data_IF_150552945413
#
_entry.id   IF_150552945413
#
_cell.length_a   1.000
_cell.length_b   1.000
_cell.length_c   1.000
_cell.angle_alpha   90.00
_cell.angle_beta   90.00
_cell.angle_gamma   90.00
#
_symmetry.space_group_name_H-M   'P 1'
#
loop_
_entity.id
_entity.type
_entity.pdbx_description
1 polymer ?
#
# COMPACT_ATOMS: atom_id res chain seq x y z
N UNK A 1 45.45 61.50 21.95
CA UNK A 1 44.80 60.18 21.78
C UNK A 1 46.14 59.06 22.66
N UNK A 2 45.61 58.34 23.76
CA UNK A 2 46.59 58.07 23.85
C UNK A 2 45.87 56.60 24.04
N UNK A 3 47.17 55.34 24.14
CA UNK A 3 46.79 54.02 24.22
C UNK A 3 46.31 53.17 25.38
N UNK A 4 45.54 51.94 24.94
CA UNK A 4 45.55 50.49 25.59
C UNK A 4 45.51 50.14 27.05
N UNK A 5 44.40 49.66 28.01
CA UNK A 5 44.41 48.46 28.24
C UNK A 5 43.17 47.02 28.56
N UNK A 6 43.30 46.09 28.10
CA UNK A 6 41.97 45.00 27.95
C UNK A 6 41.72 44.88 29.55
N UNK A 7 41.26 43.57 29.49
CA UNK A 7 40.80 42.71 28.84
C UNK A 7 38.51 42.14 29.29
N UNK A 8 37.95 41.25 28.86
CA UNK A 8 36.91 41.01 29.09
C UNK A 8 36.95 39.59 30.63
N UNK A 9 35.85 39.95 31.45
CA UNK A 9 35.14 38.96 31.89
C UNK A 9 33.48 39.12 32.32
N UNK A 10 33.02 37.74 31.98
CA UNK A 10 31.89 37.41 33.02
C UNK A 10 31.00 35.94 32.59
N UNK A 11 30.53 34.91 33.02
CA UNK A 11 30.03 33.84 32.61
C UNK A 11 29.75 33.76 34.40
N UNK A 12 28.68 33.03 34.39
CA UNK A 12 27.94 32.24 35.43
C UNK A 12 26.95 31.19 35.21
N UNK A 13 27.48 30.56 36.35
CA UNK A 13 26.66 29.21 35.81
C UNK A 13 25.74 28.53 37.04
N UNK A 14 25.34 27.07 37.28
CA UNK A 14 24.31 26.24 38.05
C UNK A 14 24.13 25.06 37.53
N UNK A 15 24.90 23.99 37.11
CA UNK A 15 25.65 23.18 38.33
C UNK A 15 24.04 21.78 38.41
N UNK A 16 24.09 20.97 37.87
CA UNK A 16 24.14 19.53 38.78
C UNK A 16 23.92 18.34 37.93
N UNK A 17 24.76 17.34 38.08
CA UNK A 17 24.40 16.30 37.81
C UNK A 17 24.51 15.17 38.69
N UNK A 18 24.57 13.95 38.42
CA UNK A 18 25.36 12.95 38.51
C UNK A 18 24.84 11.77 37.91
N UNK A 19 26.05 11.04 37.27
CA UNK A 19 26.31 9.47 36.97
C UNK A 19 25.36 8.64 36.52
N UNK A 20 25.68 7.24 36.32
CA UNK A 20 26.77 6.33 35.90
C UNK A 20 26.83 5.97 34.62
N UNK A 21 27.54 5.21 34.04
CA UNK A 21 27.95 4.66 33.37
C UNK A 21 29.13 3.69 33.49
N UNK A 22 28.82 2.30 33.72
CA UNK A 22 29.97 0.97 34.21
C UNK A 22 30.15 0.19 32.60
N UNK A 23 31.20 0.09 32.58
CA UNK A 23 32.24 -0.80 31.64
C UNK A 23 32.38 -2.04 32.88
N UNK A 24 31.91 -3.65 32.60
CA UNK A 24 32.79 -4.68 32.84
C UNK A 24 33.25 -5.68 32.02
N UNK A 25 33.79 -5.82 32.32
CA UNK A 25 34.87 -6.82 31.63
C UNK A 25 34.69 -8.35 31.85
N UNK A 26 35.00 -9.44 31.93
CA UNK A 26 34.09 -10.95 31.85
C UNK A 26 34.96 -11.71 32.91
N UNK A 27 34.46 -12.75 33.42
CA UNK A 27 34.95 -13.75 34.30
C UNK A 27 34.03 -15.22 33.87
N UNK A 28 34.81 -16.32 33.48
CA UNK A 28 33.57 -17.01 32.85
C UNK A 28 33.01 -17.96 34.29
N UNK A 29 31.64 -18.57 34.45
CA UNK A 29 31.87 -19.90 35.28
C UNK A 29 30.66 -21.18 33.75
N UNK A 30 31.99 -22.10 33.89
CA UNK A 30 30.46 -23.20 33.99
C UNK A 30 29.23 -23.73 34.36
N UNK A 31 28.03 -23.99 33.59
CA UNK A 31 27.08 -25.03 34.27
C UNK A 31 26.84 -25.79 33.05
N UNK A 32 26.62 -27.01 33.07
CA UNK A 32 26.24 -28.45 32.49
C UNK A 32 24.73 -28.52 32.94
N UNK A 33 24.23 -29.44 32.40
CA UNK A 33 22.61 -29.88 32.44
C UNK A 33 21.46 -29.03 32.25
N UNK A 34 21.18 -29.87 30.98
CA UNK A 34 19.44 -29.93 31.28
C UNK A 34 18.79 -29.53 29.74
N UNK A 35 17.69 -30.38 29.39
CA UNK A 35 17.68 -31.26 28.13
C UNK A 35 17.15 -30.29 27.08
N UNK A 36 17.40 -30.68 25.62
CA UNK A 36 16.61 -30.50 24.20
C UNK A 36 15.36 -31.46 24.15
N UNK A 37 14.54 -30.77 24.15
CA UNK A 37 13.74 -31.53 23.45
C UNK A 37 13.26 -31.04 21.82
N UNK A 38 13.41 -31.84 21.05
CA UNK A 38 13.44 -32.36 19.88
C UNK A 38 12.56 -33.21 19.67
N UNK A 39 11.29 -32.93 19.21
CA UNK A 39 10.49 -34.03 18.37
C UNK A 39 10.42 -33.73 16.62
N UNK A 40 11.60 -34.53 16.16
CA UNK A 40 11.04 -34.74 14.58
C UNK A 40 12.23 -35.78 14.37
N UNK A 41 12.08 -37.48 14.70
CA UNK A 41 13.66 -38.32 14.17
C UNK A 41 13.10 -38.70 12.65
N UNK A 42 14.64 -38.14 11.67
CA UNK A 42 14.82 -38.91 10.63
C UNK A 42 14.03 -39.60 9.38
N UNK A 43 14.11 -39.24 8.13
CA UNK A 43 15.19 -40.10 7.82
C UNK A 43 15.71 -39.54 6.14
N UNK A 44 17.23 -39.94 5.69
CA UNK A 44 17.71 -40.14 4.39
C UNK A 44 17.58 -40.13 3.01
N UNK A 45 17.57 -38.84 2.11
CA UNK A 45 18.67 -39.05 1.24
C UNK A 45 17.86 -39.59 -0.27
N UNK A 46 17.04 -38.82 -1.16
CA UNK A 46 17.36 -39.15 -2.32
C UNK A 46 17.48 -37.85 -3.27
N UNK A 47 18.68 -37.88 -4.14
CA UNK A 47 19.26 -37.08 -4.81
C UNK A 47 18.48 -37.24 -5.98
N UNK A 48 17.64 -36.39 -6.88
CA UNK A 48 17.10 -36.05 -7.88
C UNK A 48 17.76 -35.51 -9.01
N UNK A 49 18.62 -35.72 -10.27
CA UNK A 49 19.18 -34.94 -11.17
C UNK A 49 17.31 -34.30 -11.77
N UNK A 50 18.03 -33.08 -11.96
CA UNK A 50 17.01 -32.47 -13.16
C UNK A 50 17.43 -32.63 -14.54
N UNK A 51 15.94 -33.31 -15.24
CA UNK A 51 16.13 -33.13 -16.51
C UNK A 51 14.77 -32.64 -17.44
N UNK A 52 15.01 -31.71 -18.59
CA UNK A 52 13.85 -31.00 -18.89
C UNK A 52 13.24 -31.19 -19.50
N UNK A 53 11.96 -31.11 -19.55
CA UNK A 53 10.85 -31.14 -20.62
C UNK A 53 10.20 -32.53 -21.58
N UNK A 54 9.32 -32.33 -22.57
CA UNK A 54 8.00 -32.09 -22.04
C UNK A 54 6.85 -33.13 -21.69
N UNK A 55 5.76 -33.04 -21.36
CA UNK A 55 4.04 -33.43 -21.67
C UNK A 55 3.22 -33.19 -20.66
N UNK A 56 2.24 -32.91 -21.52
CA UNK A 56 0.77 -32.62 -21.23
C UNK A 56 0.35 -33.57 -20.83
N UNK A 57 -0.83 -34.08 -19.84
CA UNK A 57 -2.35 -33.95 -19.31
C UNK A 57 -2.74 -33.54 -17.57
N UNK A 58 -3.68 -33.00 -17.67
CA UNK A 58 -4.98 -33.35 -16.94
C UNK A 58 -4.66 -33.40 -15.19
N UNK A 59 -4.87 -31.88 -14.48
CA UNK A 59 -5.20 -31.64 -13.78
C UNK A 59 -5.43 -30.36 -13.49
N UNK A 60 -6.84 -30.06 -13.17
CA UNK A 60 -7.77 -29.00 -12.52
C UNK A 60 -6.88 -28.36 -11.33
N UNK A 61 -5.92 -26.82 -11.96
CA UNK A 61 -5.83 -26.30 -10.96
C UNK A 61 -6.82 -25.09 -11.10
N UNK A 62 -7.17 -25.02 -9.41
CA UNK A 62 -8.12 -23.51 -9.45
C UNK A 62 -7.36 -22.75 -9.72
N UNK A 63 -7.37 -21.36 -10.98
CA UNK A 63 -6.82 -20.67 -11.35
C UNK A 63 -7.83 -19.58 -11.06
N UNK A 64 -7.17 -18.88 -9.74
CA UNK A 64 -7.98 -17.38 -9.59
C UNK A 64 -7.60 -16.62 -10.32
N UNK A 65 -8.61 -16.30 -11.25
CA UNK A 65 -8.56 -15.04 -12.33
C UNK A 65 -9.69 -14.21 -12.27
N UNK A 66 -9.52 -12.78 -11.48
CA UNK A 66 -10.71 -11.71 -11.26
C UNK A 66 -11.35 -12.02 -12.02
N UNK A 67 -10.73 -11.37 -13.67
CA UNK A 67 -11.48 -10.92 -14.67
C UNK A 67 -12.09 -11.84 -15.76
N UNK A 68 -12.72 -12.73 -15.59
CA UNK A 68 -13.89 -13.12 -17.00
C UNK A 68 -15.37 -13.39 -16.59
N UNK A 69 -16.35 -12.71 -15.97
CA UNK A 69 -17.50 -13.87 -16.33
C UNK A 69 -18.40 -12.95 -16.99
N UNK A 70 -17.79 -13.32 -18.48
CA UNK A 70 -19.04 -13.26 -19.86
C UNK A 70 -20.10 -14.19 -20.11
N UNK A 71 -21.10 -14.42 -19.65
CA UNK A 71 -22.30 -15.51 -20.02
C UNK A 71 -22.44 -15.62 -21.21
N UNK A 72 -22.13 -16.67 -21.92
CA UNK A 72 -22.71 -16.56 -23.45
C UNK A 72 -23.82 -17.56 -23.06
N UNK A 73 -25.74 -17.48 -23.35
CA UNK A 73 -26.22 -18.67 -23.33
C UNK A 73 -26.27 -19.34 -24.39
N UNK A 74 -25.30 -20.33 -25.16
CA UNK A 74 -25.77 -21.73 -26.25
C UNK A 74 -26.73 -22.68 -25.41
N UNK A 75 -28.02 -22.28 -25.55
CA UNK A 75 -29.06 -23.55 -25.37
C UNK A 75 -28.53 -24.41 -26.86
N UNK A 76 -28.02 -25.64 -26.73
CA UNK A 76 -28.17 -26.89 -27.52
C UNK A 76 -28.96 -28.28 -26.91
N UNK A 77 -30.34 -28.41 -27.44
CA UNK A 77 -31.14 -29.27 -27.89
C UNK A 77 -30.90 -30.57 -27.74
N UNK A 78 -31.32 -31.02 -26.34
CA UNK A 78 -31.09 -32.43 -26.06
C UNK A 78 -32.50 -33.34 -25.42
N UNK A 79 -33.06 -34.16 -26.75
CA UNK A 79 -34.02 -34.43 -26.10
C UNK A 79 -34.32 -36.00 -25.86
N UNK A 80 -33.98 -36.32 -24.31
CA UNK A 80 -34.92 -37.66 -24.19
C UNK A 80 -34.85 -37.43 -22.78
N UNK A 81 -36.32 -37.72 -22.15
CA UNK A 81 -37.34 -38.39 -20.96
C UNK A 81 -37.18 -37.92 -20.04
N UNK A 82 -38.52 -37.28 -19.39
CA UNK A 82 -39.09 -37.15 -17.83
C UNK A 82 -38.44 -38.25 -16.66
N UNK A 83 -38.04 -37.85 -15.52
CA UNK A 83 -37.90 -38.43 -14.42
C UNK A 83 -37.52 -37.25 -13.74
N UNK A 84 -39.20 -36.94 -12.60
CA UNK A 84 -39.34 -35.99 -11.71
C UNK A 84 -38.07 -35.74 -10.09
N UNK A 85 -37.26 -35.62 -10.58
CA UNK A 85 -36.33 -35.36 -9.47
C UNK A 85 -36.64 -34.54 -8.74
N UNK A 86 -37.35 -34.87 -7.33
CA UNK A 86 -37.69 -34.11 -5.98
C UNK A 86 -35.93 -33.84 -5.23
N UNK A 87 -35.85 -32.47 -5.11
CA UNK A 87 -34.55 -32.26 -4.45
C UNK A 87 -35.02 -32.18 -2.79
N UNK A 88 -34.55 -33.54 -2.15
CA UNK A 88 -34.74 -33.89 -0.93
C UNK A 88 -33.99 -32.63 -0.42
N UNK A 89 -34.90 -31.27 -0.12
CA UNK A 89 -34.13 -30.13 0.95
C UNK A 89 -33.59 -30.67 2.59
N UNK A 90 -32.40 -31.25 2.23
CA UNK A 90 -31.29 -31.21 3.29
C UNK A 90 -30.97 -29.97 3.87
N UNK A 91 -32.13 -29.55 4.94
CA UNK A 91 -31.94 -28.49 5.97
C UNK A 91 -30.31 -29.08 6.76
N UNK A 92 -29.39 -28.55 6.56
CA UNK A 92 -28.47 -28.71 7.20
C UNK A 92 -27.89 -27.47 7.45
N UNK A 93 -28.99 -26.71 8.85
CA UNK A 93 -29.02 -25.65 9.60
C UNK A 93 -27.50 -26.08 10.88
N UNK A 94 -26.36 -26.46 10.49
CA UNK A 94 -25.14 -26.33 11.02
C UNK A 94 -25.04 -24.94 11.39
N UNK A 95 -25.55 -24.84 12.33
CA UNK A 95 -25.08 -23.36 13.27
C UNK A 95 -23.96 -23.52 13.39
N UNK A 96 -22.94 -22.84 12.77
CA UNK A 96 -21.35 -22.53 12.93
C UNK A 96 -21.38 -21.54 14.41
N UNK A 97 -21.28 -21.89 15.18
CA UNK A 97 -21.03 -20.91 16.61
C UNK A 97 -20.23 -20.18 16.50
N UNK A 98 -20.31 -19.11 15.56
CA UNK A 98 -19.55 -17.93 15.31
C UNK A 98 -18.69 -17.23 16.33
N UNK A 99 -17.72 -18.35 17.29
CA UNK A 99 -16.93 -17.51 18.57
C UNK A 99 -15.67 -16.41 17.57
N UNK A 100 -16.45 -15.23 18.44
CA UNK A 100 -15.93 -14.33 17.80
C UNK A 100 -14.75 -14.01 18.66
N UNK A 101 -13.41 -14.76 18.40
CA UNK A 101 -11.96 -14.26 18.87
C UNK A 101 -11.26 -14.23 17.63
N UNK A 102 -11.54 -13.56 16.42
CA UNK A 102 -10.90 -12.86 15.45
C UNK A 102 -9.83 -11.61 15.74
N UNK A 103 -9.31 -11.58 16.07
CA UNK A 103 -8.52 -10.05 16.30
C UNK A 103 -7.33 -9.80 15.46
N UNK A 104 -6.66 -8.46 15.00
CA UNK A 104 -6.24 -8.12 15.12
C UNK A 104 -4.61 -8.52 15.29
N UNK A 105 -3.72 -8.52 14.95
CA UNK A 105 -2.27 -9.41 15.27
C UNK A 105 -1.66 -7.90 16.01
N UNK A 106 -0.67 -8.61 16.74
CA UNK A 106 0.30 -7.36 17.17
C UNK A 106 1.04 -6.67 15.92
N UNK A 107 1.75 -5.59 16.16
CA UNK A 107 2.75 -4.78 15.70
C UNK A 107 3.71 -5.40 15.34
N UNK A 108 4.69 -5.66 14.04
CA UNK A 108 6.07 -6.42 13.96
C UNK A 108 7.01 -5.09 13.54
N UNK A 109 7.77 -5.07 13.94
CA UNK A 109 9.15 -3.93 13.42
C UNK A 109 10.09 -4.92 12.21
N UNK A 110 9.76 -4.35 10.56
CA UNK A 110 10.42 -4.64 9.61
C UNK A 110 11.69 -3.77 9.80
N UNK A 111 12.22 -3.15 10.43
CA UNK A 111 13.72 -2.19 10.51
C UNK A 111 13.68 -1.20 9.76
N UNK A 112 14.41 -0.62 9.49
CA UNK A 112 14.71 0.56 8.53
C UNK A 112 15.26 0.27 7.14
N UNK A 113 15.62 0.99 6.40
CA UNK A 113 16.84 1.27 5.66
C UNK A 113 18.15 1.76 6.11
N UNK A 114 19.28 1.27 5.82
CA UNK A 114 20.06 2.37 6.25
C UNK A 114 20.29 3.56 5.86
N UNK A 115 20.34 4.31 7.69
CA UNK A 115 20.25 5.45 8.00
C UNK A 115 18.94 6.16 7.91
N UNK A 116 18.00 5.04 8.34
CA UNK A 116 16.70 5.01 8.35
C UNK A 116 16.10 5.67 6.81
N UNK A 117 14.48 5.88 7.21
CA UNK A 117 13.76 6.48 5.74
C UNK A 117 12.29 7.78 6.35
N UNK A 118 12.16 8.56 5.49
CA UNK A 118 10.68 9.31 5.80
C UNK A 118 10.16 9.52 4.53
N UNK A 119 8.79 10.08 5.22
CA UNK A 119 7.65 9.61 4.49
C UNK A 119 6.56 8.62 4.78
N UNK A 120 5.78 8.54 3.95
CA UNK A 120 4.82 7.18 3.91
C UNK A 120 5.58 6.22 3.17
N UNK A 121 5.74 4.58 3.98
CA UNK A 121 5.89 3.67 3.21
C UNK A 121 4.37 3.16 2.03
N UNK A 122 4.93 2.69 1.14
CA UNK A 122 3.71 2.44 0.08
C UNK A 122 4.14 0.30 0.29
N UNK A 123 2.99 -0.12 -0.51
CA UNK A 123 2.87 -1.43 -0.45
C UNK A 123 2.32 -2.37 -1.97
N UNK A 124 2.86 -2.89 -2.61
CA UNK A 124 2.23 -3.41 -3.86
C UNK A 124 2.37 -5.27 -3.44
N UNK A 125 1.43 -5.77 -4.38
CA UNK A 125 1.42 -7.21 -4.19
C UNK A 125 1.00 -7.71 -5.83
N UNK A 126 1.41 -8.73 -5.92
CA UNK A 126 1.54 -9.00 -7.59
C UNK A 126 1.12 -10.35 -7.50
N UNK A 127 1.03 -11.58 -6.10
CA UNK A 127 0.33 -12.61 -6.09
C UNK A 127 0.16 -12.81 -4.50
N UNK A 128 -0.05 -14.01 -4.74
CA UNK A 128 -0.90 -14.52 -3.08
C UNK A 128 0.61 -14.88 -2.24
N UNK A 129 0.48 -14.14 -0.99
CA UNK A 129 1.63 -14.35 -0.29
C UNK A 129 3.21 -14.11 -0.57
N UNK A 130 2.72 -12.48 -1.20
CA UNK A 130 3.98 -12.10 -1.53
C UNK A 130 3.73 -10.25 -1.26
N UNK A 131 4.36 -9.73 -0.53
CA UNK A 131 3.84 -8.36 -0.28
C UNK A 131 5.69 -7.18 -0.32
N UNK A 132 5.68 -6.74 -1.46
CA UNK A 132 6.67 -5.50 -1.71
C UNK A 132 6.52 -4.00 -1.08
N UNK A 133 7.17 -3.64 0.21
CA UNK A 133 7.31 -2.69 0.78
C UNK A 133 8.20 -1.83 -0.10
N UNK A 134 7.78 -0.41 -0.32
CA UNK A 134 8.56 0.88 -0.58
C UNK A 134 8.65 1.77 0.33
N UNK A 135 9.90 2.60 0.57
CA UNK A 135 10.28 3.59 1.34
C UNK A 135 11.21 4.63 0.54
N UNK A 136 10.94 5.84 0.53
CA UNK A 136 11.91 7.14 0.71
C UNK A 136 13.33 7.06 2.00
N UNK A 137 14.53 6.68 1.48
CA UNK A 137 15.69 6.63 2.62
C UNK A 137 15.80 8.64 3.28
N UNK A 138 16.58 7.90 3.97
CA UNK A 138 17.17 9.66 4.66
C UNK A 138 18.10 10.14 3.27
N UNK A 139 18.79 9.11 2.49
CA UNK A 139 19.33 9.92 1.27
C UNK A 139 18.70 10.43 0.14
N UNK A 140 17.34 10.19 0.61
CA UNK A 140 16.67 10.26 -0.54
C UNK A 140 16.21 9.37 -1.85
N UNK A 141 16.75 7.84 -1.87
CA UNK A 141 16.98 6.74 -2.57
C UNK A 141 15.83 6.28 -2.33
N UNK A 142 15.06 5.50 -3.18
CA UNK A 142 13.83 3.97 -2.68
C UNK A 142 14.93 3.48 -1.87
N UNK A 143 14.34 2.98 -1.19
CA UNK A 143 14.37 1.57 -0.73
C UNK A 143 13.24 0.43 -0.81
N UNK A 144 13.57 -0.70 -1.19
CA UNK A 144 12.76 -1.89 -1.67
C UNK A 144 12.92 -3.12 -0.49
N UNK A 145 12.11 -3.46 0.64
CA UNK A 145 11.68 -5.15 1.39
C UNK A 145 10.64 -5.55 0.68
N UNK A 146 10.88 -7.03 0.52
CA UNK A 146 9.77 -7.71 0.58
C UNK A 146 9.56 -9.16 1.13
N UNK A 147 8.34 -9.24 1.39
CA UNK A 147 7.88 -11.05 1.91
C UNK A 147 8.09 -12.20 0.61
N UNK A 148 8.84 -12.90 0.31
CA UNK A 148 8.63 -14.12 0.01
C UNK A 148 7.95 -15.19 -0.37
N UNK A 149 7.00 -14.93 0.61
CA UNK A 149 6.30 -16.28 1.17
C UNK A 149 6.63 -17.04 2.46
N UNK A 150 8.16 -16.80 3.01
CA UNK A 150 8.48 -17.75 3.84
C UNK A 150 9.78 -16.64 4.83
N UNK A 151 9.38 -15.27 4.48
CA UNK A 151 10.47 -14.59 5.15
C UNK A 151 10.44 -12.93 4.53
N UNK A 152 10.63 -12.09 5.26
CA UNK A 152 11.20 -11.05 4.89
C UNK A 152 12.39 -10.81 4.58
N UNK A 153 12.79 -10.34 3.29
CA UNK A 153 14.21 -10.04 2.39
C UNK A 153 14.91 -9.06 3.28
N UNK A 154 16.15 -8.41 3.01
CA UNK A 154 17.31 -7.17 3.25
C UNK A 154 16.20 -5.86 2.45
N UNK A 155 16.70 -5.04 3.42
CA UNK A 155 16.12 -3.99 2.31
C UNK A 155 17.52 -3.74 1.21
N UNK A 156 17.28 -3.61 -0.14
CA UNK A 156 17.50 -2.84 -1.26
C UNK A 156 17.21 -1.80 -1.27
N UNK A 157 18.78 -0.82 -1.95
CA UNK A 157 18.62 0.29 -2.52
C UNK A 157 18.31 0.26 -3.56
N UNK A 158 17.67 0.58 -4.17
CA UNK A 158 16.80 1.12 -5.58
C UNK A 158 17.27 1.90 -6.22
N UNK A 159 18.04 2.89 -5.74
CA UNK A 159 18.79 4.43 -6.17
C UNK A 159 17.68 5.55 -6.01
N UNK A 160 18.06 6.70 -6.83
CA UNK A 160 16.97 7.46 -7.63
C UNK A 160 17.46 8.51 -8.64
N UNK A 161 16.39 9.09 -8.96
CA UNK A 161 16.67 10.24 -10.27
C UNK A 161 17.68 11.03 -9.90
N UNK A 162 18.45 11.35 -10.70
CA UNK A 162 19.40 12.10 -10.29
C UNK A 162 18.27 14.06 -9.38
N UNK A 163 19.29 14.11 -8.57
CA UNK A 163 18.49 15.32 -7.12
C UNK A 163 17.60 14.51 -6.13
N UNK A 164 17.49 13.33 -5.93
CA UNK A 164 16.88 12.07 -5.10
C UNK A 164 15.59 12.17 -5.29
N UNK A 165 14.95 11.88 -4.64
CA UNK A 165 13.19 11.28 -4.35
C UNK A 165 12.52 13.05 -3.56
N UNK A 166 11.72 13.28 -3.68
CA UNK A 166 11.30 14.66 -3.30
C UNK A 166 10.16 14.38 -2.41
N UNK A 167 9.22 12.87 -2.68
CA UNK A 167 7.87 12.25 -2.51
C UNK A 167 8.06 11.18 -1.78
N UNK A 168 7.33 10.53 -0.88
CA UNK A 168 7.43 8.96 -0.72
C UNK A 168 6.68 8.25 -2.25
N UNK A 169 7.10 7.05 -2.19
CA UNK A 169 6.87 6.41 -3.65
C UNK A 169 5.39 6.03 -3.13
N UNK A 170 4.61 5.37 -4.25
CA UNK A 170 3.75 4.67 -4.75
C UNK A 170 4.17 3.34 -5.53
N UNK A 171 3.62 2.35 -4.92
CA UNK A 171 3.91 1.41 -5.96
C UNK A 171 2.31 0.05 -6.25
N UNK A 172 2.39 -0.16 -7.67
CA UNK A 172 1.14 -0.49 -8.11
C UNK A 172 1.86 -2.15 -8.98
N UNK A 173 0.69 -3.18 -8.77
CA UNK A 173 0.76 -4.56 -10.03
C UNK A 173 -0.41 -4.57 -10.81
N UNK A 174 -0.15 -4.61 -12.21
CA UNK A 174 -0.85 -5.11 -12.91
C UNK A 174 -0.57 -6.57 -13.61
N UNK A 175 -0.02 -7.25 -12.75
CA UNK A 175 0.27 -8.92 -13.03
C UNK A 175 1.15 -9.71 -12.54
N UNK A 176 1.21 -10.94 -12.49
CA UNK A 176 2.06 -11.47 -12.06
C UNK A 176 3.50 -10.92 -12.20
N UNK A 177 4.47 -11.16 -11.02
CA UNK A 177 5.44 -10.74 -11.30
C UNK A 177 6.03 -9.51 -11.86
N UNK A 178 5.37 -8.57 -11.90
CA UNK A 178 5.61 -6.99 -11.91
C UNK A 178 4.81 -6.39 -10.98
N UNK A 179 5.89 -5.16 -10.96
CA UNK A 179 5.33 -4.36 -10.09
C UNK A 179 6.28 -2.98 -10.70
N UNK A 180 5.44 -1.80 -10.64
CA UNK A 180 5.60 -0.49 -11.05
C UNK A 180 5.34 0.80 -10.10
N UNK A 181 6.78 1.21 -9.64
CA UNK A 181 7.02 2.17 -8.50
C UNK A 181 7.35 3.68 -9.11
N UNK A 182 6.32 4.92 -8.71
CA UNK A 182 6.36 6.34 -9.12
C UNK A 182 6.50 6.99 -7.92
N UNK A 183 7.28 7.87 -8.26
CA UNK A 183 7.67 9.30 -7.21
C UNK A 183 8.07 10.41 -7.68
N UNK A 184 7.49 11.46 -7.25
CA UNK A 184 8.24 12.79 -7.78
C UNK A 184 9.41 13.48 -6.93
N UNK A 185 10.38 13.45 -8.23
CA UNK A 185 11.73 13.37 -8.20
C UNK A 185 12.64 14.62 -8.68
N UNK A 186 13.81 14.96 -8.75
CA UNK A 186 14.20 15.90 -9.93
C UNK A 186 13.93 17.10 -9.62
N UNK A 187 13.63 17.73 -10.70
CA UNK A 187 12.97 19.29 -11.13
C UNK A 187 11.43 19.38 -10.83
N UNK A 188 10.72 18.25 -9.92
CA UNK A 188 9.84 17.34 -9.46
C UNK A 188 8.44 17.44 -10.63
N UNK A 189 9.09 16.54 -11.27
CA UNK A 189 8.48 15.76 -12.18
C UNK A 189 8.14 14.06 -12.15
N UNK A 190 7.62 13.57 -12.46
CA UNK A 190 6.87 11.73 -11.96
C UNK A 190 7.89 11.29 -12.82
N UNK A 191 9.23 10.25 -11.87
CA UNK A 191 9.68 9.43 -11.96
C UNK A 191 9.36 8.16 -11.64
N UNK A 192 9.36 7.00 -12.91
CA UNK A 192 8.82 5.48 -13.20
C UNK A 192 10.44 4.68 -12.96
N UNK A 193 10.03 3.27 -11.88
CA UNK A 193 10.95 2.57 -12.21
C UNK A 193 10.29 1.65 -11.97
N UNK A 194 10.58 0.54 -12.47
CA UNK A 194 9.70 -0.76 -12.20
C UNK A 194 10.24 -2.43 -12.51
N UNK A 195 10.24 -3.10 -12.22
CA UNK A 195 10.59 -4.87 -11.91
C UNK A 195 9.77 -4.90 -13.03
N UNK A 196 10.27 -6.09 -14.11
CA UNK A 196 10.07 -6.53 -15.06
C UNK A 196 9.63 -7.92 -15.45
N UNK A 197 10.11 -8.95 -14.15
CA UNK A 197 9.93 -10.17 -13.89
C UNK A 197 11.32 -10.64 -14.18
N UNK A 198 12.66 -10.07 -13.78
CA UNK A 198 13.57 -10.52 -14.15
C UNK A 198 14.74 -9.00 -13.64
N UNK A 199 14.57 -7.88 -13.47
CA UNK A 199 14.93 -6.95 -13.03
C UNK A 199 14.40 -5.54 -12.98
N UNK A 200 15.01 -4.61 -11.97
CA UNK A 200 15.00 -3.82 -11.67
C UNK A 200 15.21 -2.73 -12.76
N UNK A 201 14.10 -1.39 -13.80
CA UNK A 201 14.75 -1.30 -15.04
C UNK A 201 15.22 0.15 -14.38
N UNK A 202 15.85 1.02 -15.43
CA UNK A 202 16.17 1.99 -14.99
C UNK A 202 15.27 3.22 -14.81
N UNK A 203 15.48 4.12 -13.67
CA UNK A 203 14.14 5.58 -14.10
C UNK A 203 13.94 6.43 -14.76
N UNK A 204 13.14 6.57 -15.76
CA UNK A 204 12.42 7.24 -16.42
C UNK A 204 11.48 8.22 -15.92
N UNK A 205 11.70 9.33 -16.75
CA UNK A 205 11.38 11.02 -16.45
C UNK A 205 9.75 11.08 -17.11
N UNK A 206 8.60 10.51 -16.48
CA UNK A 206 7.32 11.13 -17.44
C UNK A 206 6.72 12.51 -17.47
N UNK A 207 8.05 13.49 -17.16
CA UNK A 207 7.15 14.85 -16.97
C UNK A 207 6.51 15.40 -16.19
N UNK A 208 6.24 16.65 -15.75
CA UNK A 208 4.74 17.26 -15.33
C UNK A 208 3.35 17.51 -16.17
N UNK A 209 2.57 17.45 -15.45
CA UNK A 209 0.95 18.47 -16.01
C UNK A 209 2.00 19.98 -16.20
N UNK A 210 1.48 20.72 -16.67
CA UNK A 210 1.88 22.32 -17.01
C UNK A 210 0.43 22.66 -15.62
N UNK A 211 0.81 22.58 -14.65
CA UNK A 211 1.84 23.88 -13.92
C UNK A 211 2.76 23.45 -12.90
N UNK A 212 3.16 22.03 -12.92
CA UNK A 212 4.06 21.37 -12.13
C UNK A 212 2.98 20.31 -10.88
N UNK A 213 3.60 19.91 -10.40
CA UNK A 213 2.58 18.82 -9.52
C UNK A 213 3.46 19.07 -8.03
N UNK A 214 2.34 18.72 -7.03
CA UNK A 214 2.94 18.36 -5.83
C UNK A 214 2.67 17.25 -4.67
N UNK A 215 3.16 17.05 -3.56
CA UNK A 215 2.97 15.22 -3.03
C UNK A 215 3.58 14.46 -3.65
N UNK A 216 2.79 13.26 -3.18
CA UNK A 216 3.36 11.99 -3.83
C UNK A 216 2.68 11.65 -5.05
N UNK A 217 2.41 11.26 -5.71
CA UNK A 217 1.14 10.24 -6.82
C UNK A 217 0.40 9.41 -6.48
N UNK A 218 -0.88 9.02 -6.92
CA UNK A 218 -1.03 7.89 -6.51
C UNK A 218 -1.65 6.91 -7.83
N UNK A 219 -1.75 5.68 -7.71
CA UNK A 219 -1.70 4.69 -8.75
C UNK A 219 -2.83 3.91 -8.98
N UNK A 220 -3.30 3.46 -9.82
CA UNK A 220 -4.54 2.65 -9.95
C UNK A 220 -3.93 1.40 -11.72
N UNK A 221 -3.97 0.42 -11.53
CA UNK A 221 -4.81 -0.67 -12.55
C UNK A 221 -5.52 -1.02 -12.46
N UNK A 222 -6.39 -1.65 -13.75
CA UNK A 222 -7.45 -2.43 -14.25
C UNK A 222 -6.99 -3.56 -14.16
N UNK A 223 -6.14 -3.78 -15.29
CA UNK A 223 -5.97 -4.72 -16.08
C UNK A 223 -4.34 -4.92 -16.20
N UNK A 224 -4.06 -6.19 -17.62
CA UNK A 224 -2.64 -6.07 -17.26
C UNK A 224 -2.14 -4.92 -18.84
N UNK A 225 -1.29 -4.94 -18.60
CA UNK A 225 -0.47 -3.64 -19.52
C UNK A 225 -1.07 -2.10 -19.16
N UNK A 226 -1.53 -1.69 -18.17
CA UNK A 226 -2.55 -0.64 -17.88
C UNK A 226 -2.19 -0.07 -16.59
N UNK A 227 -1.62 1.28 -16.26
CA UNK A 227 -1.40 2.16 -15.22
C UNK A 227 -2.14 3.53 -15.31
N UNK A 228 -2.24 3.81 -14.41
CA UNK A 228 -3.00 5.35 -14.36
C UNK A 228 -2.78 5.78 -13.21
N UNK A 229 -1.76 7.15 -13.35
CA UNK A 229 -1.25 8.46 -12.32
C UNK A 229 -1.82 9.04 -12.21
N UNK A 230 -2.38 9.58 -10.97
CA UNK A 230 -2.86 10.87 -10.69
C UNK A 230 -1.96 11.45 -9.43
N UNK A 231 -1.87 13.02 -9.97
CA UNK A 231 -1.11 13.75 -9.06
C UNK A 231 -1.71 14.97 -8.99
N UNK A 232 -2.00 16.01 -7.60
CA UNK A 232 -2.33 17.01 -7.17
C UNK A 232 -0.92 18.36 -8.15
N UNK A 233 -1.88 18.87 -9.09
CA UNK A 233 -1.43 20.08 -9.77
C UNK A 233 -0.84 21.18 -9.14
N UNK A 234 0.07 22.21 -9.63
CA UNK A 234 0.40 23.57 -8.81
C UNK A 234 -0.99 23.93 -8.63
N UNK A 235 -2.17 24.26 -9.62
CA UNK A 235 -2.86 24.36 -9.98
C UNK A 235 -4.03 24.39 -8.76
N UNK A 236 -3.91 23.11 -7.91
CA UNK A 236 -4.41 22.44 -6.87
C UNK A 236 -5.94 21.70 -7.93
N UNK A 237 -5.83 21.25 -8.83
CA UNK A 237 -6.25 20.27 -9.78
C UNK A 237 -5.77 18.74 -9.99
N UNK A 238 -6.75 17.67 -10.35
CA UNK A 238 -6.68 16.38 -9.84
C UNK A 238 -5.70 16.40 -11.60
N UNK A 239 -4.90 16.17 -11.26
CA UNK A 239 -4.00 15.62 -13.29
C UNK A 239 -3.77 13.85 -13.60
N UNK A 240 -4.20 13.61 -14.44
CA UNK A 240 -4.14 12.20 -14.79
C UNK A 240 -3.39 12.12 -16.03
N UNK A 241 -2.05 10.63 -16.16
CA UNK A 241 -1.43 10.30 -17.19
C UNK A 241 -1.73 8.96 -16.81
N UNK A 242 -1.72 7.93 -18.12
CA UNK A 242 -1.55 6.54 -18.06
C UNK A 242 -1.09 6.11 -19.13
N UNK A 243 -0.22 4.85 -18.89
CA UNK A 243 -0.05 4.10 -19.60
C UNK A 243 -0.86 3.15 -20.66
N UNK A 244 -1.00 2.88 -21.81
CA UNK A 244 -1.73 2.11 -22.66
C UNK A 244 -1.54 0.73 -23.06
N UNK A 245 -0.44 0.26 -22.71
CA UNK A 245 0.13 -0.81 -23.40
C UNK A 245 1.47 -0.60 -24.13
N UNK A 246 1.46 0.47 -24.89
CA UNK A 246 2.56 0.72 -26.04
C UNK A 246 3.11 1.70 -25.58
N UNK A 247 2.45 3.12 -24.86
CA UNK A 247 2.87 4.60 -24.91
C UNK A 247 2.34 5.13 -23.53
N UNK A 248 2.86 6.04 -22.84
CA UNK A 248 2.27 6.85 -21.99
C UNK A 248 1.67 7.88 -22.60
N UNK A 249 0.22 8.20 -21.89
CA UNK A 249 -0.68 9.59 -23.06
C UNK A 249 -0.09 10.82 -22.16
N UNK A 250 -0.52 11.92 -22.88
CA UNK A 250 -0.46 12.90 -22.18
C UNK A 250 -1.12 13.48 -21.04
N UNK A 251 -0.25 14.40 -20.31
CA UNK A 251 -1.03 14.89 -19.22
C UNK A 251 -2.42 15.46 -19.40
N UNK A 252 -3.49 14.86 -18.62
CA UNK A 252 -5.02 15.59 -18.40
C UNK A 252 -5.81 15.76 -17.44
N UNK A 253 -6.31 17.33 -17.36
CA UNK A 253 -6.80 17.84 -16.37
C UNK A 253 -7.96 17.74 -15.94
N UNK A 254 -8.43 17.00 -15.30
CA UNK A 254 -9.43 16.21 -14.66
C UNK A 254 -10.14 17.41 -13.39
N UNK A 255 -10.03 18.59 -13.33
CA UNK A 255 -10.74 19.13 -12.68
C UNK A 255 -10.14 19.17 -11.20
N UNK A 256 -11.29 19.84 -10.08
CA UNK A 256 -11.11 19.93 -8.87
C UNK A 256 -12.81 19.90 -8.65
N UNK A 257 -12.76 19.42 -6.79
CA UNK A 257 -13.77 20.13 -6.48
C UNK A 257 -13.92 21.28 -6.25
N UNK A 258 -14.92 21.68 -5.58
CA UNK A 258 -14.85 23.72 -5.34
C UNK A 258 -13.90 24.18 -4.22
N UNK A 259 -13.15 24.93 -4.66
CA UNK A 259 -12.27 24.98 -3.71
C UNK A 259 -11.15 24.55 -4.00
N UNK A 260 -10.88 23.94 -4.77
CA UNK A 260 -9.53 23.08 -5.14
C UNK A 260 -9.16 21.61 -4.47
N UNK A 261 -7.93 20.77 -4.72
CA UNK A 261 -7.28 19.61 -3.99
C UNK A 261 -6.57 20.13 -2.79
N UNK A 262 -6.45 19.52 -1.70
CA UNK A 262 -5.29 19.85 -0.56
C UNK A 262 -4.50 19.19 -0.21
N UNK A 263 -3.75 18.51 -0.90
CA UNK A 263 -3.20 16.93 -0.66
C UNK A 263 -3.24 15.91 -1.85
N UNK A 264 -2.19 14.96 -1.47
CA UNK A 264 -2.23 13.73 -2.51
C UNK A 264 -3.21 12.98 -2.98
N UNK A 265 -3.52 12.83 -3.97
CA UNK A 265 -5.02 11.77 -3.94
C UNK A 265 -4.45 10.59 -3.72
N UNK A 266 -5.71 9.61 -3.99
CA UNK A 266 -5.70 7.82 -3.31
C UNK A 266 -6.37 7.38 -4.83
N UNK A 267 -5.83 6.64 -5.35
CA UNK A 267 -6.32 5.97 -6.44
C UNK A 267 -7.03 4.18 -6.35
N UNK A 268 -7.77 3.67 -6.77
CA UNK A 268 -7.76 2.37 -6.77
C UNK A 268 -8.55 1.40 -8.13
N UNK A 269 -8.48 0.39 -8.61
CA UNK A 269 -9.42 -0.04 -9.05
C UNK A 269 -10.17 -1.44 -8.66
N UNK A 270 -11.54 -1.43 -8.68
CA UNK A 270 -12.39 -2.79 -8.38
C UNK A 270 -12.71 -3.84 -9.47
N UNK A 271 -12.07 -3.49 -11.05
CA UNK A 271 -12.77 -4.03 -11.85
C UNK A 271 -12.32 -3.32 -13.50
N UNK A 272 -12.16 -4.23 -14.44
CA UNK A 272 -11.72 -3.94 -15.92
C UNK A 272 -12.62 -2.68 -16.01
N UNK A 273 -11.65 -1.54 -16.84
CA UNK A 273 -12.08 -0.20 -17.17
C UNK A 273 -13.18 0.45 -16.01
N UNK A 274 -12.06 0.49 -14.90
CA UNK A 274 -12.64 0.95 -13.84
C UNK A 274 -11.95 1.26 -12.96
N UNK A 275 -11.45 3.02 -12.50
CA UNK A 275 -11.03 3.75 -11.58
C UNK A 275 -11.64 4.62 -11.17
N UNK A 276 -11.33 4.50 -9.43
CA UNK A 276 -12.07 5.16 -8.39
C UNK A 276 -10.57 5.97 -7.77
N UNK A 277 -10.65 7.46 -8.08
CA UNK A 277 -9.89 8.59 -7.03
C UNK A 277 -10.40 9.49 -6.20
N UNK A 278 -9.79 9.40 -4.67
CA UNK A 278 -10.32 10.20 -3.79
C UNK A 278 -9.21 10.88 -3.61
N UNK A 279 -9.96 12.61 -3.24
CA UNK A 279 -9.52 13.77 -3.22
C UNK A 279 -9.77 14.50 -1.37
N UNK A 280 -8.50 14.77 -0.99
CA UNK A 280 -9.15 16.41 0.24
C UNK A 280 -9.25 17.31 -0.62
N UNK A 281 -10.87 17.40 -0.10
CA UNK A 281 -10.46 19.57 -0.71
C UNK A 281 -10.10 20.14 0.40
N UNK A 282 -10.33 21.46 -0.12
CA UNK A 282 -9.60 22.49 0.79
C UNK A 282 -10.19 22.83 2.00
N UNK A 283 -12.02 22.11 2.33
CA UNK A 283 -13.19 22.33 2.94
C UNK A 283 -12.72 21.13 4.00
N UNK A 284 -11.12 20.30 4.18
CA UNK A 284 -11.17 19.12 4.40
C UNK A 284 -12.23 18.50 4.34
N UNK A 285 -13.24 18.07 3.34
CA UNK A 285 -13.72 16.86 3.13
C UNK A 285 -13.03 16.12 1.56
N UNK A 286 -13.58 14.92 1.72
CA UNK A 286 -13.34 13.82 0.82
C UNK A 286 -14.20 14.00 -0.48
N UNK A 287 -13.43 14.20 -1.30
CA UNK A 287 -14.11 13.72 -2.38
C UNK A 287 -13.75 13.07 -3.82
N UNK A 288 -15.13 12.51 -4.49
CA UNK A 288 -14.67 11.20 -5.35
C UNK A 288 -14.93 11.38 -6.42
N UNK A 289 -14.57 10.98 -7.65
CA UNK A 289 -14.34 11.04 -9.08
C UNK A 289 -13.98 9.51 -9.24
N UNK A 290 -14.58 9.20 -10.31
CA UNK A 290 -14.32 7.74 -11.14
C UNK A 290 -14.36 7.84 -12.77
N UNK A 291 -13.93 7.05 -13.59
CA UNK A 291 -14.29 6.58 -14.62
C UNK A 291 -14.97 5.56 -14.92
N UNK A 292 -16.04 5.29 -15.48
CA UNK A 292 -16.88 4.59 -15.73
C UNK A 292 -16.93 3.57 -17.31
N UNK A 293 -15.96 3.63 -17.50
CA UNK A 293 -15.37 2.99 -19.21
C UNK A 293 -15.46 3.70 -20.18
N UNK A 294 -16.19 4.91 -19.91
CA UNK A 294 -16.38 5.66 -21.37
C UNK A 294 -16.10 7.01 -21.33
N UNK A 295 -16.26 7.57 -19.79
CA UNK A 295 -16.24 9.12 -19.50
C UNK A 295 -15.75 9.59 -17.60
N UNK A 296 -15.36 10.53 -16.78
CA UNK A 296 -15.17 10.58 -16.09
C UNK A 296 -16.56 11.50 -15.52
N UNK A 297 -16.45 10.75 -14.19
CA UNK A 297 -17.74 11.48 -13.59
C UNK A 297 -17.46 13.07 -12.79
N UNK A 298 -18.82 13.38 -12.21
CA UNK A 298 -18.39 14.85 -11.69
C UNK A 298 -18.13 14.74 -10.21
N UNK A 299 -17.63 15.19 -9.94
CA UNK A 299 -17.23 15.57 -8.04
C UNK A 299 -18.19 15.00 -7.37
N UNK A 300 -18.05 13.76 -6.21
CA UNK A 300 -18.95 13.62 -5.77
C UNK A 300 -18.58 13.72 -4.40
N UNK A 301 -19.47 14.49 -3.36
CA UNK A 301 -19.17 14.37 -2.16
C UNK A 301 -18.94 13.63 -1.06
N UNK A 302 -18.32 13.14 0.00
CA UNK A 302 -17.90 11.95 0.58
C UNK A 302 -18.63 12.50 2.18
N UNK A 303 -17.96 13.94 1.94
CA UNK A 303 -18.10 14.27 3.47
C UNK A 303 -16.91 14.04 4.38
N UNK A 304 -16.52 14.10 5.55
CA UNK A 304 -15.47 14.02 6.34
C UNK A 304 -16.10 13.42 7.56
N UNK A 305 -15.17 12.65 8.51
CA UNK A 305 -15.11 12.53 9.87
C UNK A 305 -15.46 13.73 10.37
N UNK A 306 -15.52 13.65 11.80
CA UNK A 306 -16.50 14.72 12.34
C UNK A 306 -14.82 15.72 12.78
N UNK A 307 -14.88 16.79 12.61
CA UNK A 307 -14.02 18.09 12.81
C UNK A 307 -12.47 17.94 11.04
N UNK A 308 -13.09 16.74 10.27
CA UNK A 308 -12.18 17.01 9.06
C UNK A 308 -11.23 15.81 8.74
N UNK A 309 -10.46 15.70 8.04
CA UNK A 309 -9.14 14.40 8.25
C UNK A 309 -7.77 15.26 7.51
N UNK A 310 -6.62 15.22 8.15
CA UNK A 310 -5.64 15.49 7.84
C UNK A 310 -4.76 14.41 6.93
N UNK A 311 -3.74 14.94 5.36
CA UNK A 311 -2.62 14.16 4.87
C UNK A 311 -4.05 13.32 3.37
N UNK A 312 -3.35 12.64 2.95
CA UNK A 312 -4.10 11.64 1.16
C UNK A 312 -4.97 10.74 2.14
N UNK A 313 -5.77 10.52 1.48
CA UNK A 313 -6.40 9.31 1.84
C UNK A 313 -5.90 7.89 0.66
N UNK A 314 -6.27 6.83 2.01
CA UNK A 314 -5.80 5.21 1.41
C UNK A 314 -7.08 4.61 1.06
N UNK A 315 -6.73 3.87 0.07
CA UNK A 315 -7.56 3.61 -0.59
C UNK A 315 -7.13 1.96 -1.14
N UNK A 316 -8.61 0.91 -1.13
CA UNK A 316 -8.08 -0.50 -1.24
C UNK A 316 -9.79 -0.87 -1.80
N UNK A 317 -9.59 -1.80 -2.23
CA UNK A 317 -10.43 -2.90 -2.88
C UNK A 317 -10.40 -4.52 -2.71
N UNK A 318 -11.20 -5.14 -1.74
CA UNK A 318 -11.05 -6.95 -2.09
C UNK A 318 -12.28 -7.16 -2.98
N UNK A 319 -13.15 -6.51 -4.03
CA UNK A 319 -14.10 -7.15 -4.55
C UNK A 319 -14.58 -6.82 -5.52
N UNK A 320 -14.95 -6.72 -6.60
CA UNK A 320 -16.06 -6.05 -7.26
C UNK A 320 -17.29 -5.78 -6.83
N UNK A 321 -17.39 -4.03 -7.22
CA UNK A 321 -18.72 -3.21 -6.38
C UNK A 321 -18.30 -2.44 -4.99
N UNK A 322 -16.30 -2.85 -4.51
CA UNK A 322 -16.34 -2.62 -3.36
C UNK A 322 -15.00 -1.52 -3.36
N UNK A 323 -15.13 -0.57 -2.30
CA UNK A 323 -14.29 0.46 -1.78
C UNK A 323 -14.66 0.63 -0.32
N UNK A 324 -12.78 0.48 0.03
CA UNK A 324 -13.18 0.80 0.99
C UNK A 324 -11.14 2.04 1.51
N UNK A 325 -11.97 3.49 2.04
CA UNK A 325 -11.14 4.44 1.94
C UNK A 325 -10.85 4.88 3.49
N UNK A 326 -9.64 4.51 3.78
CA UNK A 326 -8.98 4.82 5.36
C UNK A 326 -8.40 6.54 5.25
N UNK A 327 -8.39 7.55 6.35
CA UNK A 327 -7.75 8.75 6.31
C UNK A 327 -7.53 8.59 7.48
N UNK A 328 -6.63 9.74 7.71
CA UNK A 328 -6.01 10.15 9.55
C UNK A 328 -7.15 11.39 9.72
N UNK A 329 -8.03 11.76 10.79
CA UNK A 329 -8.96 12.52 11.47
C UNK A 329 -8.05 13.36 12.05
N UNK A 330 -8.36 14.69 11.97
CA UNK A 330 -8.13 15.38 13.14
C UNK A 330 -7.14 14.81 14.87
N UNK A 331 -7.99 13.96 14.83
CA UNK A 331 -7.87 13.59 16.17
C UNK A 331 -6.73 12.41 16.37
N UNK A 332 -6.19 12.77 15.01
CA UNK A 332 -4.96 11.35 14.99
C UNK A 332 -5.77 10.01 15.14
N UNK A 333 -6.48 9.24 15.02
CA UNK A 333 -7.34 8.48 14.88
C UNK A 333 -7.65 7.71 13.33
N UNK A 334 -7.43 6.59 13.13
CA UNK A 334 -7.68 6.27 11.82
C UNK A 334 -9.26 6.27 11.30
N UNK A 335 -9.56 6.72 10.69
CA UNK A 335 -11.25 6.84 10.20
C UNK A 335 -11.55 5.85 8.54
N UNK A 336 -12.64 4.95 8.62
CA UNK A 336 -13.18 4.49 7.56
C UNK A 336 -14.21 4.78 6.63
N UNK A 337 -14.43 4.88 5.73
CA UNK A 337 -16.06 4.98 4.60
C UNK A 337 -15.62 3.51 3.26
N UNK A 338 -17.12 2.79 3.21
CA UNK A 338 -16.55 2.05 2.17
C UNK A 338 -17.92 1.98 1.28
N UNK A 339 -17.90 1.74 0.14
CA UNK A 339 -18.96 1.74 -0.83
C UNK A 339 -19.11 0.03 -0.43
N UNK A 340 -20.64 -0.21 -1.15
CA UNK A 340 -21.23 -1.72 -0.84
C UNK A 340 -21.31 -2.24 -2.16
N UNK A 341 -21.41 -1.41 -3.41
CA UNK A 341 -22.48 -1.82 -4.60
C UNK A 341 -23.84 -0.89 -4.85
N UNK A 342 -24.03 -0.40 -3.97
CA UNK A 342 -25.41 0.23 -3.41
C UNK A 342 -25.60 1.44 -3.03
N UNK A 343 -24.38 1.96 -1.88
CA UNK A 343 -24.32 3.17 -1.18
C UNK A 343 -23.25 3.44 -0.43
N UNK A 344 -22.69 4.26 -0.08
CA UNK A 344 -21.22 4.88 0.43
C UNK A 344 -22.29 4.96 1.73
N UNK A 345 -21.33 3.67 3.26
CA UNK A 345 -21.73 4.45 4.63
C UNK A 345 -21.51 5.00 5.31
N UNK A 346 -21.68 5.36 6.47
CA UNK A 346 -21.48 6.42 6.99
C UNK A 346 -19.81 6.29 7.82
N UNK A 347 -19.11 7.49 8.25
CA UNK A 347 -17.99 7.47 8.43
C UNK A 347 -17.78 6.92 9.96
N UNK A 348 -17.14 5.47 10.05
CA UNK A 348 -16.72 4.83 11.16
C UNK A 348 -15.26 5.18 11.83
N UNK A 349 -15.19 5.39 12.60
CA UNK A 349 -13.75 5.32 13.57
C UNK A 349 -13.18 4.37 14.35
N UNK A 350 -12.15 4.00 13.56
CA UNK A 350 -11.26 2.62 13.44
C UNK A 350 -10.18 2.55 14.67
N UNK A 351 -10.11 3.59 15.57
CA UNK A 351 -9.28 3.84 16.57
C UNK A 351 -8.03 4.60 16.54
N UNK A 352 -6.95 4.11 17.25
CA UNK A 352 -5.62 4.45 17.21
C UNK A 352 -4.35 3.93 17.99
N UNK A 353 -3.20 3.56 17.55
CA UNK A 353 -2.45 3.27 18.60
C UNK A 353 -2.58 4.23 20.07
N UNK A 354 -1.62 3.96 21.09
CA UNK A 354 -1.46 4.84 21.84
C UNK A 354 -0.45 5.80 21.29
N UNK A 355 -1.07 7.38 21.66
CA UNK A 355 -0.45 8.65 21.37
C UNK A 355 -0.86 8.98 20.02
N UNK A 356 -1.68 7.63 18.86
CA UNK A 356 -2.48 8.15 17.65
C UNK A 356 -1.32 7.96 16.54
N UNK A 357 -1.79 8.18 14.95
CA UNK A 357 -1.39 7.62 13.98
C UNK A 357 -0.61 8.82 13.52
N UNK A 358 0.58 9.26 13.02
CA UNK A 358 0.98 10.71 12.58
C UNK A 358 1.20 10.67 11.14
N UNK A 359 1.31 9.76 10.26
CA UNK A 359 0.99 9.62 8.57
C UNK A 359 -0.26 9.43 8.02
N UNK A 360 -0.64 9.90 6.71
CA UNK A 360 -1.77 9.05 5.85
C UNK A 360 -1.50 7.28 6.41
N UNK A 361 -2.60 6.67 6.03
CA UNK A 361 -2.95 5.31 5.87
C UNK A 361 -2.15 4.65 4.74
N UNK A 362 -1.58 3.62 4.62
CA UNK A 362 -1.56 2.83 3.26
C UNK A 362 -2.50 1.73 3.67
N UNK A 363 -3.43 1.30 2.20
CA UNK A 363 -4.33 0.48 2.75
C UNK A 363 -4.14 -0.59 1.33
N UNK A 364 -4.18 -1.69 1.41
CA UNK A 364 -3.96 -3.05 0.33
C UNK A 364 -5.01 -4.16 0.50
N UNK A 365 -5.70 -4.91 -0.23
CA UNK A 365 -6.43 -6.33 -0.43
C UNK A 365 -5.32 -6.93 -1.02
N UNK A 366 -5.41 -8.52 -0.61
CA UNK A 366 -4.80 -9.57 -1.07
C UNK A 366 -5.57 -10.77 -1.39
N UNK A 367 -7.01 -11.22 -1.15
CA UNK A 367 -7.89 -11.15 -1.16
C UNK A 367 -9.61 -10.72 -1.06
N UNK A 368 -10.29 -11.55 -1.05
CA UNK A 368 -11.67 -11.81 -0.65
C UNK A 368 -11.74 -11.43 0.74
N UNK A 369 -12.77 -10.35 1.42
CA UNK A 369 -12.82 -9.82 2.70
C UNK A 369 -12.01 -9.38 3.24
N UNK A 370 -10.52 -9.10 2.67
CA UNK A 370 -9.07 -8.88 3.34
C UNK A 370 -8.87 -7.68 2.57
N UNK A 371 -8.27 -6.83 3.68
CA UNK A 371 -7.81 -5.73 3.44
C UNK A 371 -6.67 -5.33 4.92
N UNK A 372 -5.74 -4.53 4.11
CA UNK A 372 -4.57 -4.16 5.58
C UNK A 372 -4.31 -2.63 5.14
N UNK A 373 -4.47 -1.87 6.85
CA UNK A 373 -3.83 -0.97 6.92
C UNK A 373 -2.80 -0.44 7.37
N UNK A 374 -1.61 0.22 6.76
CA UNK A 374 -0.73 0.81 7.00
C UNK A 374 -0.53 2.08 7.73
N UNK A 375 0.21 2.25 9.12
CA UNK A 375 0.70 3.89 9.31
C UNK A 375 1.77 4.08 10.61
N UNK A 376 2.21 5.15 10.42
CA UNK A 376 3.49 5.55 11.34
C UNK A 376 2.64 6.03 12.69
N UNK A 377 3.11 5.60 13.59
CA UNK A 377 2.50 6.22 15.06
C UNK A 377 3.62 7.04 15.57
N UNK A 378 3.32 7.27 16.93
CA UNK A 378 3.73 8.49 17.64
C UNK A 378 4.86 8.31 18.02
N UNK A 379 5.41 7.22 18.08
CA UNK A 379 6.68 6.70 18.32
C UNK A 379 7.77 6.42 17.12
N UNK A 380 7.23 6.79 15.63
CA UNK A 380 7.59 6.68 14.76
C UNK A 380 7.93 5.77 14.04
N UNK A 381 7.35 4.23 14.70
CA UNK A 381 7.37 2.67 13.99
C UNK A 381 6.11 2.73 13.15
N UNK A 382 6.03 1.28 12.83
CA UNK A 382 4.92 1.58 11.41
C UNK A 382 4.02 0.54 12.21
N UNK A 383 2.29 1.19 12.30
CA UNK A 383 1.51 0.15 12.25
C UNK A 383 0.31 -0.15 11.40
N UNK A 384 -0.29 -0.56 11.08
CA UNK A 384 -0.92 -2.28 10.12
C UNK A 384 -2.05 -2.95 11.04
N UNK A 385 -3.38 -2.73 10.32
CA UNK A 385 -4.77 -2.71 10.94
C UNK A 385 -5.12 -3.14 9.59
N UNK A 386 -5.11 -4.96 9.25
CA UNK A 386 -6.30 -5.74 8.37
C UNK A 386 -7.56 -6.15 9.07
N UNK A 387 -8.79 -6.07 7.61
CA UNK A 387 -10.30 -6.32 8.12
C UNK A 387 -9.88 -7.97 6.96
N UNK A 388 -10.54 -9.17 8.31
CA UNK A 388 -10.30 -10.21 7.63
C UNK A 388 -11.73 -11.51 8.07
#
# INVERSE_FOLDING_TARGET
MVNEFQPEWNTHWYRNSPYHSSQWQGYGYQNDDQPQYNPYPFQQGYQVQYNPYPFQQGGYQLQYNPYTLQQGYELQNNPYTHQPYTPTYYDQHESYNLDWRQSWREWEDLGSPPRGFRGSPTVASWQANRLDCFVRGNNNNMWHKWWDGARWNNWEDLGSPRGGLRSSPEAVSWGPNRIDCFARAGRDTMWHKWWDGSRWREWEDLGAPRPGFTGKPALASWQANRLDCFVQGNDNNLWHKWWDGARWSSWENLGAPRGGLNGSPGAVSWGPNRIDCFVRGRNNRMWHKWWDGSRWSGWEDLGSPQGGFDGSPAVSSWAPNRLDCFVRARNNRMWHKWWNGSRWSNWENLGAPQGGIRSSPGAVSWGLNRIDCFARGRNDGMWHKWFA
#
